data_IF_617520718235
#
_entry.id   IF_617520718235
#
_cell.length_a   1.000
_cell.length_b   1.000
_cell.length_c   1.000
_cell.angle_alpha   90.00
_cell.angle_beta   90.00
_cell.angle_gamma   90.00
#
_symmetry.space_group_name_H-M   'P 1'
#
loop_
_entity.id
_entity.type
_entity.pdbx_description
1 polymer ?
#
# COMPACT_ATOMS: atom_id res chain seq x y z
N UNK A 1 -26.23 22.00 -26.76
CA UNK A 1 -24.95 22.63 -26.98
C UNK A 1 -23.97 21.61 -26.48
N UNK A 2 -23.45 20.86 -27.25
CA UNK A 2 -22.18 20.01 -26.93
C UNK A 2 -21.05 21.06 -26.27
N UNK A 3 -20.61 20.69 -25.02
CA UNK A 3 -19.31 21.51 -24.97
C UNK A 3 -18.37 21.06 -25.05
N UNK A 4 -16.89 21.95 -25.86
CA UNK A 4 -15.79 21.22 -26.20
C UNK A 4 -14.96 21.04 -25.84
N UNK A 5 -14.71 19.62 -26.36
CA UNK A 5 -13.55 18.39 -25.36
C UNK A 5 -12.49 19.46 -24.48
N UNK A 6 -12.01 20.25 -25.12
CA UNK A 6 -10.96 21.48 -24.84
C UNK A 6 -11.58 22.19 -23.59
N UNK A 7 -12.61 22.34 -23.07
CA UNK A 7 -12.74 23.20 -22.00
C UNK A 7 -13.60 22.11 -20.66
N UNK A 8 -13.99 20.77 -21.34
CA UNK A 8 -14.12 19.49 -20.49
C UNK A 8 -12.66 19.74 -20.30
N UNK A 9 -11.21 19.02 -20.59
CA UNK A 9 -10.19 18.95 -20.07
C UNK A 9 -9.87 19.98 -19.54
N UNK A 10 -10.21 21.16 -19.24
CA UNK A 10 -9.59 22.37 -18.88
C UNK A 10 -9.68 22.51 -17.72
N UNK A 11 -11.33 22.09 -17.56
CA UNK A 11 -12.15 22.33 -15.91
C UNK A 11 -11.65 20.89 -15.48
N UNK A 12 -11.25 19.70 -16.00
CA UNK A 12 -10.68 18.67 -15.06
C UNK A 12 -9.29 18.19 -14.81
N UNK A 13 -8.50 19.35 -15.27
CA UNK A 13 -7.45 20.07 -15.19
C UNK A 13 -7.39 20.77 -14.10
N UNK A 14 -8.16 21.97 -14.10
CA UNK A 14 -8.28 22.98 -12.66
C UNK A 14 -8.91 22.07 -11.72
N UNK A 15 -9.89 20.90 -11.55
CA UNK A 15 -10.16 20.45 -10.77
C UNK A 15 -9.52 19.19 -10.05
N UNK A 16 -8.53 18.87 -10.63
CA UNK A 16 -7.23 18.32 -10.13
C UNK A 16 -6.09 19.15 -9.46
N UNK A 17 -6.29 20.23 -10.09
CA UNK A 17 -4.71 21.21 -9.28
C UNK A 17 -5.79 22.01 -7.47
N UNK A 18 -7.08 22.13 -8.00
CA UNK A 18 -7.20 22.22 -6.55
C UNK A 18 -7.47 21.29 -5.44
N UNK A 19 -7.87 20.78 -6.19
CA UNK A 19 -8.07 19.11 -5.59
C UNK A 19 -6.15 18.91 -4.65
N UNK A 20 -5.24 18.52 -5.65
CA UNK A 20 -3.92 18.69 -5.24
C UNK A 20 -3.99 20.00 -3.83
N UNK A 21 -3.96 21.00 -4.36
CA UNK A 21 -3.96 22.08 -3.63
C UNK A 21 -4.54 21.81 -1.86
N UNK A 22 -5.87 21.71 -1.67
CA UNK A 22 -6.28 20.86 -0.36
C UNK A 22 -5.80 19.94 0.48
N UNK A 23 -4.95 19.02 -0.44
CA UNK A 23 -4.41 18.01 0.54
C UNK A 23 -3.97 18.03 1.41
N UNK A 24 -4.05 17.31 2.64
CA UNK A 24 -3.76 17.35 4.25
C UNK A 24 -2.10 17.03 3.92
N UNK A 25 -1.67 17.71 4.96
CA UNK A 25 -0.16 17.51 4.92
C UNK A 25 0.69 16.49 5.95
N UNK A 26 0.79 15.35 5.56
CA UNK A 26 1.35 14.55 6.63
C UNK A 26 3.43 14.54 6.52
N UNK A 27 3.87 14.30 7.59
CA UNK A 27 4.90 14.45 8.10
C UNK A 27 6.16 13.44 8.04
N UNK A 28 6.69 12.79 7.64
CA UNK A 28 6.96 11.72 6.73
C UNK A 28 8.33 11.44 6.89
N UNK A 29 9.26 10.84 8.44
CA UNK A 29 10.34 10.93 8.82
C UNK A 29 11.00 9.55 8.69
N UNK A 30 12.78 9.50 8.04
CA UNK A 30 13.35 8.56 7.95
C UNK A 30 14.39 8.72 9.25
N UNK A 31 14.58 7.77 9.50
CA UNK A 31 15.12 6.96 10.62
C UNK A 31 15.96 6.15 10.03
N UNK A 32 17.68 6.70 10.02
CA UNK A 32 18.81 6.50 9.38
C UNK A 32 19.30 4.97 10.11
N UNK A 33 19.20 4.67 11.93
CA UNK A 33 19.41 3.85 12.34
C UNK A 33 18.86 2.50 12.16
N UNK A 34 17.31 2.36 11.58
CA UNK A 34 16.67 1.48 11.35
C UNK A 34 17.59 0.40 10.08
N UNK A 35 18.30 0.64 9.12
CA UNK A 35 18.74 0.04 8.27
C UNK A 35 19.55 1.35 7.25
N UNK A 36 20.82 1.86 7.63
CA UNK A 36 21.43 3.06 7.12
C UNK A 36 20.93 2.25 5.54
N UNK A 37 21.60 1.81 4.80
CA UNK A 37 21.73 1.99 3.23
C UNK A 37 20.41 1.64 2.97
N UNK A 38 19.65 0.90 3.26
CA UNK A 38 18.02 0.65 2.41
C UNK A 38 17.26 2.12 2.89
N UNK A 39 17.48 2.80 3.89
CA UNK A 39 16.55 4.00 4.53
C UNK A 39 17.85 5.04 3.38
N UNK A 40 18.44 5.16 3.14
CA UNK A 40 19.11 6.03 2.46
C UNK A 40 18.72 5.84 0.86
N UNK A 41 18.65 4.70 0.52
CA UNK A 41 18.16 4.50 -0.94
C UNK A 41 16.70 4.95 -1.03
N UNK A 42 15.96 4.54 -0.28
CA UNK A 42 14.53 4.78 -0.12
C UNK A 42 14.24 6.43 -0.18
N UNK A 43 14.91 7.43 0.92
CA UNK A 43 14.95 8.36 1.09
C UNK A 43 15.26 9.14 -0.32
N UNK A 44 16.07 8.67 -1.03
CA UNK A 44 16.57 9.17 -2.26
C UNK A 44 15.77 8.99 -3.34
N UNK A 45 15.19 8.28 -3.01
CA UNK A 45 13.91 7.26 -4.01
C UNK A 45 12.69 8.23 -4.26
N UNK A 46 12.07 8.67 -2.80
CA UNK A 46 11.24 9.18 -2.23
C UNK A 46 11.53 10.63 -2.99
N UNK A 47 12.10 11.24 -2.72
CA UNK A 47 13.04 12.79 -2.80
C UNK A 47 13.00 13.03 -4.06
N UNK A 48 13.50 12.59 -4.70
CA UNK A 48 14.40 12.56 -6.65
C UNK A 48 12.53 13.55 -7.25
N UNK A 49 13.09 13.81 -8.02
CA UNK A 49 12.08 14.34 -9.15
C UNK A 49 10.81 14.04 -9.33
N UNK A 50 9.66 13.74 -9.53
CA UNK A 50 8.84 13.16 -9.99
C UNK A 50 8.83 12.91 -11.96
N UNK A 51 8.62 11.89 -11.90
CA UNK A 51 9.51 11.17 -13.20
C UNK A 51 8.63 12.08 -14.42
N UNK A 52 7.20 12.34 -14.25
CA UNK A 52 6.39 12.92 -15.01
C UNK A 52 6.78 14.51 -14.73
N UNK A 53 6.25 15.10 -13.55
CA UNK A 53 6.28 16.38 -13.25
C UNK A 53 7.37 16.89 -12.06
N UNK A 54 8.53 17.01 -13.02
CA UNK A 54 9.79 17.60 -12.30
C UNK A 54 9.28 18.77 -11.01
N UNK A 55 8.74 19.58 -11.28
CA UNK A 55 8.49 20.50 -10.07
C UNK A 55 8.12 20.47 -8.55
N UNK A 56 7.81 18.76 -8.77
CA UNK A 56 7.28 18.27 -7.00
C UNK A 56 8.18 16.69 -7.29
N UNK A 57 8.48 16.27 -5.76
CA UNK A 57 9.34 14.88 -5.44
C UNK A 57 8.28 14.21 -5.80
N UNK A 58 9.16 12.80 -5.98
CA UNK A 58 8.25 11.44 -6.63
C UNK A 58 7.38 11.21 -5.75
N UNK A 59 7.20 10.93 -4.28
CA UNK A 59 6.56 10.32 -3.75
C UNK A 59 5.90 11.54 -2.72
N UNK A 60 5.81 12.88 -3.56
CA UNK A 60 5.23 13.57 -2.13
C UNK A 60 3.84 14.36 -2.91
N UNK A 61 3.18 13.90 -3.54
CA UNK A 61 1.76 14.29 -3.94
C UNK A 61 0.78 13.41 -4.21
N UNK A 62 -0.16 13.38 -3.61
CA UNK A 62 -1.50 12.15 -3.81
C UNK A 62 -1.00 10.94 -3.28
N UNK A 63 -0.36 10.73 -2.49
CA UNK A 63 0.14 9.52 -1.17
C UNK A 63 -1.18 9.34 -0.88
N UNK A 64 -1.21 7.59 -0.52
CA UNK A 64 -2.22 7.03 -0.55
C UNK A 64 -1.60 6.52 1.33
N UNK A 65 -2.18 7.61 2.25
CA UNK A 65 -1.81 7.32 3.71
C UNK A 65 -2.65 6.72 4.73
N UNK A 66 -3.04 6.60 5.31
CA UNK A 66 -3.79 6.22 6.64
C UNK A 66 -3.21 6.91 7.88
N UNK A 67 -3.63 7.80 8.55
CA UNK A 67 -3.09 8.36 9.59
C UNK A 67 -3.11 7.15 11.03
N UNK A 68 -2.01 6.40 11.60
CA UNK A 68 -2.09 5.41 12.28
C UNK A 68 -2.50 6.15 14.01
N UNK A 69 -1.51 7.13 13.75
CA UNK A 69 -1.71 7.39 15.05
C UNK A 69 -2.94 8.79 15.44
N UNK A 70 -3.89 8.64 14.66
CA UNK A 70 -5.40 8.87 14.63
C UNK A 70 -6.26 7.79 15.38
N UNK A 71 -6.08 6.77 15.12
CA UNK A 71 -6.85 5.61 16.02
C UNK A 71 -6.16 5.22 17.61
N UNK A 72 -7.46 5.10 17.77
CA UNK A 72 -6.89 4.74 19.37
C UNK A 72 -6.85 3.54 20.26
N UNK A 73 -6.92 2.20 18.87
CA UNK A 73 -7.10 1.01 18.93
C UNK A 73 -7.27 0.24 17.57
N UNK A 74 -7.12 -0.74 17.66
CA UNK A 74 -7.60 -1.54 16.39
C UNK A 74 -9.01 -1.40 15.61
N UNK A 75 -9.75 -1.73 16.88
CA UNK A 75 -11.03 -1.56 17.00
C UNK A 75 -11.73 -0.22 16.23
N UNK A 76 -11.43 0.78 17.05
CA UNK A 76 -11.67 1.83 16.40
C UNK A 76 -11.03 2.13 14.69
N UNK A 77 -10.17 1.81 14.00
CA UNK A 77 -10.29 1.49 12.73
C UNK A 77 -11.17 0.36 11.84
N UNK A 78 -11.22 -0.25 12.42
CA UNK A 78 -12.48 -1.78 11.90
C UNK A 78 -13.84 -1.00 12.24
N UNK A 79 -14.00 -0.34 12.75
CA UNK A 79 -15.85 0.17 12.74
C UNK A 79 -15.65 1.17 11.66
N UNK A 80 -14.44 1.99 11.21
CA UNK A 80 -14.39 2.66 10.15
C UNK A 80 -14.56 2.00 8.95
N UNK A 81 -14.48 0.83 8.45
CA UNK A 81 -14.09 0.24 7.41
C UNK A 81 -15.63 -1.41 7.20
N UNK A 82 -16.14 -1.36 8.26
CA UNK A 82 -17.10 -2.48 9.04
C UNK A 82 -18.04 -2.66 7.94
N UNK A 83 -18.69 -1.20 7.03
CA UNK A 83 -19.35 -1.17 6.65
C UNK A 83 -19.41 -1.69 4.70
N UNK A 84 -21.06 -1.61 4.30
CA UNK A 84 -20.67 -2.00 2.67
C UNK A 84 -20.22 -1.07 1.69
N UNK A 85 -19.07 -1.37 1.11
CA UNK A 85 -18.53 -0.49 0.00
C UNK A 85 -17.02 -0.08 1.40
N UNK A 86 -16.34 -1.14 2.07
CA UNK A 86 -15.36 -0.74 2.52
C UNK A 86 -15.04 -2.47 2.38
N UNK A 87 -13.72 -2.10 3.56
CA UNK A 87 -13.12 -3.34 3.50
C UNK A 87 -13.55 -4.54 4.26
N UNK A 88 -14.65 -4.13 5.78
CA UNK A 88 -15.07 -5.01 6.42
C UNK A 88 -16.09 -6.39 5.58
N UNK A 89 -16.55 -6.30 4.89
CA UNK A 89 -17.37 -7.16 4.07
C UNK A 89 -16.60 -7.96 3.66
N UNK A 90 -15.31 -7.68 2.95
CA UNK A 90 -14.48 -8.34 1.65
C UNK A 90 -13.14 -9.05 3.02
N UNK A 91 -13.12 -8.97 3.84
CA UNK A 91 -12.39 -9.27 5.05
C UNK A 91 -12.88 -10.38 5.77
N UNK A 92 -14.73 -10.17 6.08
CA UNK A 92 -15.44 -11.15 6.92
C UNK A 92 -15.79 -12.34 5.62
N UNK A 93 -15.59 -12.18 4.36
CA UNK A 93 -15.59 -13.14 3.26
C UNK A 93 -14.14 -13.57 3.25
N UNK A 94 -13.50 -13.33 3.46
CA UNK A 94 -12.61 -14.04 3.42
C UNK A 94 -12.14 -14.75 4.59
N UNK A 95 -12.08 -14.17 6.17
CA UNK A 95 -12.29 -15.22 7.53
C UNK A 95 -13.64 -16.47 7.01
N UNK A 96 -14.60 -16.03 6.63
CA UNK A 96 -15.70 -17.24 6.34
C UNK A 96 -15.41 -17.81 5.36
N UNK A 97 -14.36 -18.03 4.46
CA UNK A 97 -13.92 -19.45 3.74
C UNK A 97 -12.96 -19.77 4.42
N UNK A 98 -12.50 -19.75 5.35
CA UNK A 98 -11.31 -20.06 6.41
C UNK A 98 -9.96 -19.63 6.11
N UNK A 99 -9.99 -18.43 5.94
CA UNK A 99 -8.49 -17.58 5.63
C UNK A 99 -7.76 -17.39 6.90
N UNK A 100 -6.39 -17.45 6.81
CA UNK A 100 -5.99 -17.35 8.49
C UNK A 100 -4.70 -16.40 7.58
N UNK A 101 -4.09 -15.49 9.06
CA UNK A 101 -3.12 -14.79 8.50
C UNK A 101 -2.33 -14.99 9.57
N UNK A 102 -0.97 -14.61 9.36
CA UNK A 102 0.21 -14.72 9.92
C UNK A 102 1.56 -14.21 9.72
N UNK A 103 2.38 -12.92 9.87
CA UNK A 103 3.90 -13.29 10.05
C UNK A 103 4.64 -14.42 9.42
N UNK A 104 5.21 -14.23 8.20
CA UNK A 104 6.20 -14.85 7.87
C UNK A 104 7.82 -14.53 7.15
N UNK A 105 8.63 -15.58 7.29
CA UNK A 105 9.65 -15.81 6.93
C UNK A 105 9.55 -15.75 5.04
N UNK A 106 9.89 -14.47 4.47
CA UNK A 106 9.64 -14.80 2.48
C UNK A 106 10.21 -15.85 2.47
N UNK A 107 11.79 -16.17 2.63
CA UNK A 107 12.48 -17.19 2.35
C UNK A 107 12.10 -18.89 2.43
N UNK A 108 11.10 -18.61 3.45
CA UNK A 108 10.39 -19.93 3.38
C UNK A 108 9.38 -20.43 2.97
N UNK A 109 8.91 -19.42 2.33
CA UNK A 109 7.64 -19.63 1.01
C UNK A 109 7.60 -18.83 -0.37
N UNK A 110 9.21 -18.84 -0.67
CA UNK A 110 9.82 -19.19 -1.97
C UNK A 110 9.02 -19.59 -3.23
N UNK A 111 9.09 -20.26 -3.17
CA UNK A 111 7.80 -21.29 -4.36
C UNK A 111 6.37 -20.84 -4.02
N UNK A 112 5.81 -20.80 -2.84
CA UNK A 112 4.41 -19.81 -2.73
C UNK A 112 4.31 -18.83 -3.38
N UNK A 113 5.69 -17.85 -3.21
CA UNK A 113 5.15 -16.63 -3.64
C UNK A 113 5.83 -16.32 -4.98
N UNK A 114 6.70 -16.85 -5.50
CA UNK A 114 6.67 -17.21 -7.16
C UNK A 114 5.16 -18.05 -8.02
N UNK A 115 4.68 -18.73 -7.47
CA UNK A 115 3.42 -19.24 -7.67
C UNK A 115 2.66 -17.96 -8.04
N UNK A 116 2.25 -17.35 -6.56
CA UNK A 116 1.32 -15.88 -7.03
C UNK A 116 2.19 -15.14 -8.23
N UNK A 117 3.48 -14.92 -8.80
CA UNK A 117 3.96 -14.03 -8.95
C UNK A 117 3.55 -14.79 -10.71
N UNK A 118 4.02 -15.44 -10.93
CA UNK A 118 3.75 -16.46 -12.21
C UNK A 118 1.85 -16.68 -12.53
N UNK A 119 0.89 -16.33 -11.56
CA UNK A 119 -0.28 -16.77 -11.64
C UNK A 119 -0.64 -16.00 -12.46
N UNK A 120 -0.40 -14.82 -12.90
CA UNK A 120 -0.99 -13.61 -14.02
C UNK A 120 0.09 -12.94 -14.63
N UNK A 121 0.11 -12.73 -15.80
CA UNK A 121 0.85 -12.07 -16.83
C UNK A 121 1.00 -10.68 -16.73
N UNK A 122 -0.39 -10.24 -16.23
CA UNK A 122 -0.46 -8.75 -16.19
C UNK A 122 -0.95 -7.94 -15.02
N UNK A 123 -0.54 -7.59 -14.14
CA UNK A 123 -0.84 -6.59 -13.40
C UNK A 123 -0.64 -5.05 -13.13
N UNK A 124 -2.00 -4.09 -13.14
CA UNK A 124 -2.44 -3.60 -13.12
C UNK A 124 -2.14 -2.94 -14.39
N UNK A 125 -3.02 -3.59 -15.77
CA UNK A 125 -2.71 -3.54 -17.00
C UNK A 125 -1.32 -3.26 -17.43
N UNK A 126 -0.07 -3.84 -17.08
CA UNK A 126 1.13 -3.94 -16.98
C UNK A 126 1.68 -5.39 -17.02
N UNK A 127 2.82 -5.72 -17.98
CA UNK A 127 3.13 -7.00 -17.82
C UNK A 127 3.76 -7.11 -16.31
N UNK A 128 3.95 -8.21 -15.79
CA UNK A 128 4.77 -8.39 -14.57
C UNK A 128 6.37 -7.99 -14.78
N UNK A 129 7.35 -7.01 -13.72
CA UNK A 129 8.32 -7.20 -14.24
C UNK A 129 8.86 -8.58 -14.05
N UNK A 130 10.10 -9.00 -14.82
CA UNK A 130 10.84 -9.80 -15.06
C UNK A 130 11.59 -9.92 -13.54
N UNK A 131 11.89 -9.12 -12.64
CA UNK A 131 12.74 -9.41 -11.76
C UNK A 131 11.97 -10.36 -10.81
N UNK A 132 10.36 -10.36 -10.52
CA UNK A 132 9.58 -11.24 -10.15
C UNK A 132 9.18 -12.41 -11.07
N UNK A 133 9.36 -12.36 -11.89
CA UNK A 133 9.68 -13.94 -12.19
C UNK A 133 11.07 -15.60 -12.16
N UNK A 134 11.74 -14.23 -11.65
CA UNK A 134 13.00 -15.01 -10.88
C UNK A 134 12.72 -15.20 -9.20
N UNK A 135 13.18 -16.60 -9.01
CA UNK A 135 13.15 -17.33 -7.40
C UNK A 135 14.54 -16.48 -7.06
N UNK A 136 14.48 -15.83 -6.54
CA UNK A 136 15.76 -15.37 -6.04
C UNK A 136 15.92 -15.08 -4.50
N UNK A 137 16.55 -15.39 -3.62
CA UNK A 137 16.25 -15.56 -1.96
C UNK A 137 16.41 -13.69 -1.97
N UNK A 138 15.49 -13.79 -0.68
CA UNK A 138 15.42 -12.34 -0.66
C UNK A 138 16.39 -11.60 0.47
N UNK A 139 16.90 -10.54 0.32
CA UNK A 139 17.81 -9.93 1.25
C UNK A 139 17.27 -10.22 2.68
N UNK A 140 18.34 -10.13 3.59
CA UNK A 140 17.75 -9.54 5.30
C UNK A 140 17.28 -7.88 5.24
N UNK A 141 16.10 -7.98 5.51
CA UNK A 141 15.67 -6.45 5.77
C UNK A 141 14.93 -6.61 7.30
N UNK A 142 15.74 -6.42 8.33
CA UNK A 142 15.32 -6.05 9.62
C UNK A 142 14.57 -5.03 9.97
N UNK A 143 14.27 -3.84 8.88
CA UNK A 143 13.30 -2.92 9.45
C UNK A 143 12.02 -3.53 8.32
N UNK A 144 11.99 -4.38 8.00
CA UNK A 144 10.78 -5.35 6.91
C UNK A 144 9.96 -6.48 8.00
N UNK A 145 8.87 -6.47 7.63
CA UNK A 145 8.05 -7.32 8.24
C UNK A 145 7.20 -8.06 6.84
N UNK A 146 7.31 -8.85 7.08
CA UNK A 146 6.40 -9.91 5.75
C UNK A 146 5.27 -10.55 6.30
N UNK A 147 3.77 -10.50 5.55
CA UNK A 147 2.80 -11.04 6.18
C UNK A 147 1.95 -11.60 5.08
N UNK A 148 1.91 -13.20 5.20
CA UNK A 148 0.84 -13.98 4.50
C UNK A 148 -0.89 -14.05 4.62
N UNK A 149 -1.67 -14.07 3.90
CA UNK A 149 -2.62 -14.64 3.78
C UNK A 149 -2.93 -16.53 3.36
N UNK A 150 -3.03 -17.02 4.46
CA UNK A 150 -3.32 -18.82 3.79
C UNK A 150 -4.73 -18.78 3.74
N UNK A 151 -4.85 -19.77 2.27
CA UNK A 151 -6.68 -20.25 2.23
C UNK A 151 -7.01 -21.76 3.44
N UNK A 152 -7.75 -21.51 3.35
CA UNK A 152 -8.63 -22.81 4.11
C UNK A 152 -7.79 -24.51 3.77
N UNK A 153 -6.69 -24.55 2.65
CA UNK A 153 -6.31 -25.40 2.63
C UNK A 153 -4.87 -25.34 3.14
N UNK A 154 -4.29 -24.10 3.85
CA UNK A 154 -2.75 -23.87 4.30
C UNK A 154 -1.86 -23.28 3.34
N UNK A 155 -2.50 -23.31 1.99
CA UNK A 155 -1.86 -22.27 0.91
C UNK A 155 -1.74 -20.97 1.09
N UNK A 156 -0.93 -20.45 0.74
CA UNK A 156 -0.46 -18.83 0.66
C UNK A 156 -0.71 -18.56 -0.39
N UNK A 157 -1.69 -17.34 -0.51
CA UNK A 157 -2.71 -17.11 -1.22
C UNK A 157 -2.69 -15.32 -1.37
N UNK A 158 -2.12 -14.96 -0.82
CA UNK A 158 -1.91 -13.28 -0.89
C UNK A 158 -0.39 -13.48 0.15
N UNK A 159 0.82 -12.09 0.12
CA UNK A 159 1.55 -11.65 0.61
C UNK A 159 1.39 -10.33 0.78
N UNK A 160 2.02 -9.35 1.84
CA UNK A 160 2.87 -8.18 1.93
C UNK A 160 3.75 -8.41 2.68
N UNK A 161 4.86 -7.90 1.90
CA UNK A 161 6.22 -7.25 3.02
C UNK A 161 5.91 -5.30 3.10
N UNK A 162 6.22 -5.03 4.92
CA UNK A 162 5.73 -3.62 4.75
C UNK A 162 7.23 -3.50 5.31
N UNK A 163 7.94 -2.56 5.04
CA UNK A 163 8.85 -1.44 5.32
C UNK A 163 9.03 -0.49 6.12
N UNK A 164 9.19 -0.60 7.44
CA UNK A 164 9.72 0.57 8.12
C UNK A 164 10.67 1.33 7.88
N UNK A 165 10.29 2.88 7.96
CA UNK A 165 11.08 3.87 8.03
C UNK A 165 11.99 4.88 8.49
N UNK A 166 11.07 5.29 9.36
CA UNK A 166 10.82 5.94 10.99
C UNK A 166 9.68 5.79 11.29
N UNK A 167 9.15 6.85 11.79
CA UNK A 167 7.61 7.75 11.67
C UNK A 167 6.35 6.71 10.84
N UNK A 168 6.95 6.41 10.23
CA UNK A 168 6.05 5.73 8.83
C UNK A 168 6.54 4.09 8.71
N UNK A 169 5.46 3.26 8.12
CA UNK A 169 6.10 2.23 6.93
C UNK A 169 4.74 2.17 6.14
N UNK A 170 5.53 1.52 4.82
CA UNK A 170 4.62 1.46 3.74
C UNK A 170 5.06 0.27 3.03
N UNK A 171 3.83 0.08 2.61
CA UNK A 171 4.03 -1.27 1.45
C UNK A 171 5.21 -1.20 0.47
N UNK A 172 6.00 -2.23 0.70
CA UNK A 172 7.04 -2.53 -0.06
C UNK A 172 6.73 -3.61 -1.52
N UNK A 173 5.76 -4.45 -1.48
CA UNK A 173 5.33 -5.39 -2.15
C UNK A 173 3.43 -5.61 -1.48
N UNK A 174 2.83 -6.13 -2.15
CA UNK A 174 1.83 -6.51 -1.72
C UNK A 174 1.22 -7.69 -3.21
N UNK A 175 0.94 -8.76 -3.20
CA UNK A 175 0.83 -9.39 -3.95
C UNK A 175 -0.42 -10.50 -3.61
N UNK A 176 -0.97 -11.32 -5.00
CA UNK A 176 -1.80 -12.35 -3.88
C UNK A 176 -2.48 -13.39 -5.46
N UNK A 177 -3.42 -13.94 -5.58
CA UNK A 177 -4.31 -14.58 -6.59
C UNK A 177 -5.29 -13.43 -6.59
N UNK A 178 -5.89 -13.67 -8.21
CA UNK A 178 -7.05 -12.59 -8.76
C UNK A 178 -8.47 -13.63 -7.88
N UNK A 179 -8.43 -13.98 -7.18
CA UNK A 179 -9.73 -14.59 -6.83
C UNK A 179 -10.94 -14.13 -6.49
N UNK A 180 -10.56 -12.91 -5.84
CA UNK A 180 -11.66 -12.20 -5.29
C UNK A 180 -12.02 -12.78 -4.26
N UNK A 181 -11.44 -13.38 -2.98
CA UNK A 181 -11.91 -14.23 -2.12
C UNK A 181 -12.13 -12.77 -1.08
N UNK A 182 -11.18 -11.64 -0.89
CA UNK A 182 -11.38 -10.52 0.02
C UNK A 182 -9.84 -10.82 0.78
N UNK A 183 -9.33 -11.75 0.34
CA UNK A 183 -7.50 -12.25 1.19
C UNK A 183 -6.90 -11.15 1.24
N UNK A 184 -6.49 -10.10 0.17
CA UNK A 184 -6.08 -8.61 0.42
C UNK A 184 -6.41 -7.44 1.23
N UNK A 185 -7.97 -7.61 1.39
CA UNK A 185 -8.27 -6.34 2.41
C UNK A 185 -8.52 -6.64 3.48
N UNK A 186 -8.32 -8.48 3.72
CA UNK A 186 -8.15 -9.14 5.43
C UNK A 186 -6.64 -8.91 5.28
N UNK A 187 -5.83 -8.92 4.85
CA UNK A 187 -4.55 -9.39 4.31
C UNK A 187 -4.06 -7.56 5.08
N UNK A 188 -4.31 -6.12 4.48
CA UNK A 188 -4.06 -5.45 4.67
C UNK A 188 -5.02 -4.70 5.93
N UNK A 189 -5.84 -4.86 6.00
CA UNK A 189 -7.30 -4.66 7.45
C UNK A 189 -5.88 -5.21 8.39
N UNK A 190 -5.25 -6.83 8.43
CA UNK A 190 -4.94 -6.95 9.96
C UNK A 190 -3.67 -6.03 9.87
N UNK A 191 -2.61 -6.01 8.91
CA UNK A 191 -1.76 -4.92 8.93
C UNK A 191 -1.85 -3.97 9.67
N UNK A 192 -2.78 -3.03 9.02
CA UNK A 192 -3.12 -1.57 9.67
C UNK A 192 -3.56 -1.96 11.23
N UNK A 193 -4.22 -2.86 11.61
CA UNK A 193 -4.79 -3.18 13.11
C UNK A 193 -3.17 -3.39 13.99
N UNK A 194 -2.55 -4.09 13.44
CA UNK A 194 -1.12 -4.54 13.73
C UNK A 194 -0.41 -3.20 14.70
N UNK A 195 -0.03 -2.20 13.38
CA UNK A 195 0.58 -1.29 12.82
C UNK A 195 0.03 0.14 14.47
N UNK A 196 -1.21 0.19 13.87
CA UNK A 196 -2.28 1.00 14.96
C UNK A 196 -1.99 0.39 17.05
N UNK A 197 -1.73 -1.51 16.98
CA UNK A 197 -1.47 -1.43 18.59
C UNK A 197 0.09 -1.56 18.56
N UNK A 198 1.06 -1.19 17.72
CA UNK A 198 2.46 -1.47 17.94
C UNK A 198 2.67 0.15 18.69
N UNK A 199 1.79 1.08 18.06
CA UNK A 199 2.03 2.32 18.46
C UNK A 199 3.33 2.94 17.59
N UNK A 200 4.21 2.22 17.00
CA UNK A 200 5.49 2.35 16.78
C UNK A 200 5.53 3.67 15.41
N UNK A 201 4.72 4.04 14.92
CA UNK A 201 4.62 4.44 13.34
C UNK A 201 3.04 5.47 13.76
N UNK A 202 3.47 6.72 12.62
CA UNK A 202 1.84 7.52 12.99
C UNK A 202 1.47 7.52 11.57
N UNK A 203 2.36 7.07 10.68
CA UNK A 203 1.90 6.77 9.22
C UNK A 203 1.82 5.29 8.61
N UNK A 204 0.76 4.87 7.38
CA UNK A 204 0.52 3.81 7.05
C UNK A 204 0.93 3.90 5.08
N UNK A 205 1.78 4.16 4.68
CA UNK A 205 1.70 4.31 2.83
C UNK A 205 1.71 3.36 2.36
N UNK A 206 0.31 3.43 1.71
CA UNK A 206 0.56 2.47 0.01
C UNK A 206 1.27 2.68 -0.85
N UNK A 207 1.13 3.53 -1.61
CA UNK A 207 1.87 3.94 -2.69
C UNK A 207 1.10 4.98 -3.26
N UNK A 208 1.07 6.10 -4.48
CA UNK A 208 0.71 7.05 -5.28
C UNK A 208 -0.96 6.53 -5.05
N UNK A 209 -1.64 7.16 -4.71
CA UNK A 209 -3.40 7.58 -5.31
C UNK A 209 -4.12 8.38 -6.52
N UNK A 210 -3.51 9.16 -6.55
CA UNK A 210 -3.88 9.92 -8.24
C UNK A 210 -3.21 9.74 -8.97
N UNK A 211 -2.16 8.71 -9.23
CA UNK A 211 -1.64 7.63 -10.15
C UNK A 211 -1.97 6.18 -10.57
N UNK A 212 -3.05 6.42 -9.88
CA UNK A 212 -3.81 4.32 -9.90
C UNK A 212 -5.27 4.35 -10.60
N UNK A 213 -5.19 3.46 -11.26
CA UNK A 213 -5.99 2.60 -11.95
C UNK A 213 -8.09 2.80 -11.28
N UNK A 214 -8.51 2.93 -12.19
CA UNK A 214 -9.85 2.62 -10.86
C UNK A 214 -10.16 2.01 -9.70
N UNK A 215 -10.23 0.99 -10.27
CA UNK A 215 -9.82 -0.43 -9.26
C UNK A 215 -9.09 -0.41 -8.25
N UNK A 216 -7.65 0.27 -8.11
CA UNK A 216 -6.83 0.49 -7.39
C UNK A 216 -6.99 1.38 -6.18
N UNK A 217 -7.26 2.73 -6.93
CA UNK A 217 -7.95 3.52 -6.30
C UNK A 217 -9.02 3.49 -5.04
N UNK A 218 -9.87 2.43 -5.68
CA UNK A 218 -11.56 1.98 -4.75
C UNK A 218 -11.16 1.20 -4.17
N UNK A 219 -9.67 0.31 -4.25
CA UNK A 219 -9.39 -0.58 -3.64
C UNK A 219 -8.60 -0.14 -2.08
N UNK A 220 -7.93 1.50 -2.45
CA UNK A 220 -7.42 1.94 -1.62
C UNK A 220 -8.28 2.68 -0.81
N UNK A 221 -9.13 3.09 -1.46
CA UNK A 221 -10.29 3.83 -0.61
C UNK A 221 -11.00 3.17 0.60
N UNK A 222 -11.61 1.93 -0.01
CA UNK A 222 -12.24 0.66 0.75
C UNK A 222 -11.44 0.67 2.51
N UNK A 223 -10.46 0.48 2.59
CA UNK A 223 -9.46 0.23 3.38
C UNK A 223 -9.25 1.70 4.14
N UNK A 224 -9.66 2.66 3.88
CA UNK A 224 -9.45 3.95 4.27
C UNK A 224 -8.36 5.19 4.24
N UNK A 225 -7.84 4.42 3.08
CA UNK A 225 -6.41 5.32 2.43
C UNK A 225 -7.28 6.95 1.90
N UNK A 226 -6.26 7.64 2.18
CA UNK A 226 -6.73 9.07 1.97
C UNK A 226 -5.64 9.54 0.92
N UNK A 227 -5.85 10.69 -0.12
CA UNK A 227 -4.64 10.92 -0.66
C UNK A 227 -4.07 12.09 0.58
N UNK A 228 -2.41 12.66 0.73
CA UNK A 228 -2.08 13.43 0.95
C UNK A 228 -0.93 13.85 0.47
N UNK A 229 -0.49 15.23 0.97
CA UNK A 229 0.55 15.53 0.41
C UNK A 229 2.09 15.27 1.30
N UNK A 230 3.19 14.79 1.00
CA UNK A 230 3.84 14.06 1.90
C UNK A 230 5.26 15.16 1.52
N UNK A 231 5.43 15.42 3.08
CA UNK A 231 6.77 16.33 3.38
C UNK A 231 7.76 15.09 4.41
N UNK A 232 9.00 14.83 3.04
CA UNK A 232 9.95 14.17 3.74
C UNK A 232 11.46 14.60 4.85
N UNK A 233 11.75 14.21 5.69
CA UNK A 233 12.89 14.49 6.71
C UNK A 233 13.81 12.94 7.23
N UNK A 234 14.94 13.11 7.00
CA UNK A 234 16.09 12.07 7.20
C UNK A 234 16.32 12.31 8.53
N UNK A 235 16.67 11.75 9.44
CA UNK A 235 17.28 11.65 10.78
C UNK A 235 18.41 11.01 11.10
#
# INVERSE_FOLDING_TARGET
>A
MQTPATVVKLIEHASLAVELAGLPLAQLCFERHLNPPAILAAYANFTRPHPRYKVFRNKAMGIALIDIAGFGNAASYLDTVRQRGHAGPQSRKALARGYRLRRIDRNAHLDEIHAIHTSCDQRQGRPIDGAYLRMLPYPEQPHCACYGAFDAGGRLAAYCNVARFGNFSATDQLMGYKNGDGAMYLLLAHIICELIEERRVAWFMYDSYLGALPGLRDFKRRLGFRPYRARYSLV
#
